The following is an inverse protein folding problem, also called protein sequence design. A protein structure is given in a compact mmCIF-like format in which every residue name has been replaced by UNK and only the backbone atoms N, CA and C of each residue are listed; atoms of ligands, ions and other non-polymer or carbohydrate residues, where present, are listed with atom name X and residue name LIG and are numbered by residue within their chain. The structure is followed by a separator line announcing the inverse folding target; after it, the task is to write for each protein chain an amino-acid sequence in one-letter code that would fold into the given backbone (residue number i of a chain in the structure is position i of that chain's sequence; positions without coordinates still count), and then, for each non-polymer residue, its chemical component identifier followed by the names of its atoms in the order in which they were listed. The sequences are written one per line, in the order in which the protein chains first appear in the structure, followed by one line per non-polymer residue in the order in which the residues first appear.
data_IF_642944957177
#
_entry.id   IF_642944957177
#
_cell.length_a   1.000
_cell.length_b   1.000
_cell.length_c   1.000
_cell.angle_alpha   90.00
_cell.angle_beta   90.00
_cell.angle_gamma   90.00
#
_symmetry.space_group_name_H-M   'P 1'
#
loop_
_entity.id
_entity.type
_entity.pdbx_description
1 polymer ?
#
# COMPACT_ATOMS: atom_id res chain seq x y z
N UNK A 1 -2.79 8.90 -14.17
CA UNK A 1 -3.64 8.54 -15.01
C UNK A 1 -3.96 7.15 -14.81
N UNK A 2 -3.43 5.83 -14.17
CA UNK A 2 -3.92 4.80 -14.09
C UNK A 2 -4.74 4.48 -12.40
N UNK A 3 -4.27 5.44 -11.56
CA UNK A 3 -4.70 5.31 -10.16
C UNK A 3 -5.68 6.50 -10.07
N UNK A 4 -6.05 7.73 -10.94
CA UNK A 4 -6.86 8.68 -10.91
C UNK A 4 -7.98 7.94 -11.78
N UNK A 5 -9.47 8.58 -10.88
CA UNK A 5 -10.73 7.88 -11.24
C UNK A 5 -11.18 8.73 -12.78
N UNK A 6 -10.73 9.58 -12.72
CA UNK A 6 -10.86 10.54 -13.93
C UNK A 6 -10.47 10.10 -15.44
N UNK A 7 -9.36 9.74 -15.02
CA UNK A 7 -8.82 8.90 -16.54
C UNK A 7 -9.69 7.53 -16.91
N UNK A 8 -9.43 7.44 -18.35
CA UNK A 8 -10.26 6.13 -18.97
C UNK A 8 -9.30 4.70 -18.76
N UNK A 9 -7.79 4.58 -18.39
CA UNK A 9 -7.35 4.02 -18.10
C UNK A 9 -7.74 3.42 -16.11
N UNK A 10 -8.30 4.05 -15.65
CA UNK A 10 -8.50 3.61 -14.23
C UNK A 10 -9.64 2.67 -14.31
N UNK A 11 -9.93 2.34 -15.38
CA UNK A 11 -11.40 1.54 -15.22
C UNK A 11 -10.50 -0.06 -16.31
N UNK A 12 -9.41 -0.03 -16.43
CA UNK A 12 -9.09 -1.51 -17.14
C UNK A 12 -8.57 -2.43 -15.69
N UNK A 13 -8.83 -2.52 -14.56
CA UNK A 13 -9.08 -2.69 -13.60
C UNK A 13 -9.90 -3.27 -12.57
N UNK A 14 -11.12 -4.13 -12.40
CA UNK A 14 -11.86 -4.18 -11.63
C UNK A 14 -11.76 -3.67 -10.19
N UNK A 15 -12.76 -3.32 -9.26
CA UNK A 15 -12.86 -2.56 -8.09
C UNK A 15 -11.89 -3.54 -6.88
N UNK A 16 -12.53 -4.96 -7.33
CA UNK A 16 -12.13 -5.75 -6.73
C UNK A 16 -10.07 -6.15 -7.09
N UNK A 17 -9.53 -5.96 -8.12
CA UNK A 17 -8.42 -5.98 -8.48
C UNK A 17 -7.90 -4.56 -8.09
N UNK A 18 -8.44 -3.45 -8.08
CA UNK A 18 -7.82 -1.94 -7.70
C UNK A 18 -7.63 -2.30 -6.13
N UNK A 19 -8.53 -3.13 -5.28
CA UNK A 19 -8.41 -3.45 -3.75
C UNK A 19 -7.33 -3.91 -3.10
N UNK A 20 -6.92 -5.37 -4.34
CA UNK A 20 -5.63 -6.12 -3.85
C UNK A 20 -4.05 -4.78 -3.34
N UNK A 21 -3.82 -5.69 -2.23
CA UNK A 21 -2.40 -4.88 -1.73
C UNK A 21 -1.61 -4.74 -2.90
N UNK A 22 -1.46 -5.30 -3.82
CA UNK A 22 -0.18 -5.51 -5.16
C UNK A 22 -0.77 -4.11 -5.34
N UNK A 23 -1.84 -4.07 -5.85
CA UNK A 23 -2.35 -2.94 -6.70
C UNK A 23 -1.83 -1.58 -5.89
N UNK A 24 -2.22 -1.85 -4.51
CA UNK A 24 -2.20 -0.73 -3.41
C UNK A 24 -0.64 -0.20 -2.97
N UNK A 25 0.49 -1.29 -3.22
CA UNK A 25 1.65 -1.01 -3.23
C UNK A 25 2.26 0.02 -4.48
N UNK A 26 1.81 -0.81 -5.61
CA UNK A 26 2.14 -0.41 -6.96
C UNK A 26 1.63 1.11 -6.95
N UNK A 27 -0.02 1.52 -6.34
CA UNK A 27 -0.17 2.83 -6.67
C UNK A 27 0.78 3.86 -5.77
N UNK A 28 1.13 3.36 -4.43
CA UNK A 28 1.94 4.18 -3.53
C UNK A 28 3.12 4.64 -3.84
N UNK A 29 3.92 3.25 -4.95
CA UNK A 29 5.58 3.59 -5.30
C UNK A 29 5.32 4.33 -6.46
N UNK A 30 4.39 4.58 -7.64
CA UNK A 30 4.44 5.26 -8.95
C UNK A 30 3.54 6.50 -8.99
N UNK A 31 3.17 7.17 -8.01
CA UNK A 31 2.44 8.03 -7.32
C UNK A 31 3.52 9.21 -6.91
N UNK A 32 3.99 9.86 -7.67
CA UNK A 32 4.57 11.49 -7.22
C UNK A 32 4.43 11.99 -6.55
N UNK A 33 5.04 12.24 -5.06
CA UNK A 33 5.48 13.39 -4.39
C UNK A 33 5.65 14.29 -4.96
N UNK A 34 6.50 14.78 -4.20
CA UNK A 34 7.88 16.14 -4.10
C UNK A 34 8.79 15.99 -5.72
N UNK A 35 9.28 15.03 -5.80
CA UNK A 35 10.24 14.58 -6.13
C UNK A 35 10.21 14.39 -7.59
N UNK A 36 8.22 14.29 -8.16
CA UNK A 36 8.64 13.89 -9.94
C UNK A 36 9.31 12.68 -10.71
N UNK A 37 8.36 12.00 -9.61
CA UNK A 37 8.83 10.13 -10.36
C UNK A 37 8.83 9.74 -11.84
N UNK A 38 9.67 9.55 -12.09
CA UNK A 38 10.20 8.75 -13.40
C UNK A 38 8.71 7.79 -14.10
N UNK A 39 8.26 8.96 -15.19
CA UNK A 39 6.55 8.36 -15.72
C UNK A 39 6.81 7.34 -16.97
N UNK A 40 8.06 7.40 -17.40
CA UNK A 40 8.83 6.71 -18.34
C UNK A 40 8.61 5.26 -18.27
N UNK A 41 9.33 4.87 -17.08
CA UNK A 41 10.05 2.96 -17.10
C UNK A 41 9.29 2.45 -15.26
N UNK A 42 8.74 1.70 -15.67
CA UNK A 42 7.74 1.02 -14.88
C UNK A 42 8.51 0.05 -14.04
N UNK A 43 9.64 -0.42 -14.57
CA UNK A 43 10.43 -1.34 -13.68
C UNK A 43 11.38 -1.22 -12.69
N UNK A 44 10.69 -0.10 -12.20
CA UNK A 44 11.61 0.30 -10.59
C UNK A 44 10.70 -0.13 -9.60
N UNK A 45 9.18 0.44 -10.38
CA UNK A 45 8.42 0.45 -9.20
C UNK A 45 7.74 -0.88 -8.84
N UNK A 46 8.13 -1.53 -10.49
CA UNK A 46 7.20 -2.93 -10.27
C UNK A 46 8.51 -3.48 -9.56
N UNK A 47 9.69 -3.69 -9.22
CA UNK A 47 10.45 -4.74 -8.42
C UNK A 47 10.89 -4.09 -6.99
N UNK A 48 10.50 -3.24 -6.74
CA UNK A 48 10.29 -2.05 -5.39
C UNK A 48 8.44 -2.79 -4.62
N UNK A 49 8.08 -2.41 -5.79
CA UNK A 49 6.49 -3.84 -5.17
C UNK A 49 7.14 -4.91 -4.82
N UNK A 50 7.51 -6.08 -5.86
CA UNK A 50 7.60 -7.40 -5.49
C UNK A 50 8.73 -7.30 -4.56
N UNK A 51 9.68 -6.68 -4.00
CA UNK A 51 10.32 -6.95 -2.89
C UNK A 51 9.74 -6.61 -2.00
N UNK A 52 9.05 -5.52 -1.45
CA UNK A 52 8.15 -4.94 -0.07
C UNK A 52 6.94 -6.21 0.08
N UNK A 53 6.60 -6.54 -1.19
CA UNK A 53 5.52 -7.22 -1.41
C UNK A 53 6.03 -8.28 -0.33
N UNK A 54 6.79 -9.43 -0.72
CA UNK A 54 7.61 -10.31 -0.86
C UNK A 54 8.24 -10.39 1.30
N UNK A 55 9.04 -9.27 1.50
CA UNK A 55 9.73 -8.98 2.53
C UNK A 55 8.04 -8.92 3.74
N UNK A 56 6.83 -8.52 3.19
CA UNK A 56 6.02 -7.85 4.55
C UNK A 56 5.03 -9.07 4.21
N UNK A 57 4.93 -10.29 3.03
CA UNK A 57 4.00 -11.20 2.93
C UNK A 57 4.59 -12.48 3.78
N UNK A 58 4.30 -13.13 4.38
CA UNK A 58 4.54 -14.98 4.50
C UNK A 58 3.57 -15.37 3.01
N UNK A 59 3.72 -16.63 3.00
CA UNK A 59 3.28 -17.32 2.23
C UNK A 59 2.96 -19.30 2.87
N UNK A 60 1.95 -20.05 2.31
CA UNK A 60 2.22 -21.41 3.25
C UNK A 60 2.06 -22.13 1.84
N UNK A 61 2.33 -23.38 1.71
CA UNK A 61 1.97 -24.55 1.27
C UNK A 61 0.35 -25.27 1.67
N UNK A 62 -0.60 -25.40 1.12
CA UNK A 62 -1.54 -26.21 1.63
C UNK A 62 -1.67 -27.15 1.04
N UNK A 63 -1.76 -28.29 1.56
CA UNK A 63 -2.25 -29.59 1.32
C UNK A 63 -3.42 -29.79 0.35
N UNK A 64 -3.13 -30.10 -0.94
CA UNK A 64 -4.43 -30.24 -2.17
C UNK A 64 -4.75 -28.91 -3.08
N UNK A 65 -4.17 -27.69 -2.26
CA UNK A 65 -4.78 -26.51 -2.93
C UNK A 65 -3.44 -25.31 -2.86
N UNK A 66 -2.31 -25.81 -3.28
CA UNK A 66 -1.40 -25.25 -3.46
C UNK A 66 -0.51 -24.02 -2.32
N UNK A 67 -0.32 -22.95 -2.74
CA UNK A 67 0.50 -21.99 -2.05
C UNK A 67 -0.08 -20.58 -1.94
N UNK A 68 -0.68 -20.17 -0.90
CA UNK A 68 -0.88 -19.05 -0.69
C UNK A 68 -0.83 -18.07 0.23
N UNK A 69 -1.21 -17.01 0.02
CA UNK A 69 -0.94 -15.93 1.27
C UNK A 69 -1.69 -15.83 2.39
N UNK A 70 -0.61 -15.85 3.63
CA UNK A 70 -1.05 -16.75 4.68
C UNK A 70 -1.05 -15.33 5.80
N UNK A 71 -0.12 -14.40 5.62
CA UNK A 71 -0.44 -12.91 6.06
C UNK A 71 -1.63 -12.34 6.11
N UNK A 72 -2.29 -11.44 6.80
CA UNK A 72 -3.37 -10.61 6.92
C UNK A 72 -3.54 -9.43 6.36
N UNK A 73 -4.05 -8.49 5.69
CA UNK A 73 -2.91 -7.08 5.10
C UNK A 73 -4.68 -5.95 5.52
N UNK A 74 -4.03 -5.36 6.77
CA UNK A 74 -5.16 -4.06 7.12
C UNK A 74 -4.43 -2.95 6.58
N UNK A 75 -5.46 -1.85 5.99
CA UNK A 75 -5.43 -0.40 6.12
C UNK A 75 -5.37 0.11 7.44
N UNK A 76 -5.31 0.66 7.94
CA UNK A 76 -5.39 1.71 9.26
C UNK A 76 -5.28 2.72 9.43
N UNK A 77 -6.69 3.50 10.15
CA UNK A 77 -6.36 4.73 10.64
C UNK A 77 -7.15 4.78 12.40
N UNK A 78 -5.51 6.12 12.77
CA UNK A 78 -5.67 6.12 14.30
C UNK A 78 -6.74 6.85 14.06
N UNK A 79 -7.31 7.71 15.72
CA UNK A 79 -8.28 8.77 15.79
C UNK A 79 -8.00 9.18 17.37
N UNK A 80 -7.99 10.44 17.54
CA UNK A 80 -8.47 10.90 18.93
C UNK A 80 -9.53 10.32 19.58
N UNK A 81 -9.83 11.20 20.58
CA UNK A 81 -10.77 11.07 21.40
C UNK A 81 -11.93 11.95 20.89
N UNK A 82 -11.83 12.84 19.90
CA UNK A 82 -12.52 13.65 19.37
C UNK A 82 -12.51 13.57 17.50
N UNK A 83 -12.76 12.23 17.13
CA UNK A 83 -12.82 11.10 16.09
C UNK A 83 -11.99 12.10 15.26
N UNK A 84 -10.47 12.99 15.65
CA UNK A 84 -10.09 13.09 14.08
C UNK A 84 -9.01 12.59 13.75
N UNK A 85 -8.85 12.42 12.76
CA UNK A 85 -7.12 11.52 12.28
C UNK A 85 -5.73 12.00 12.63
N UNK A 86 -5.19 10.69 13.59
CA UNK A 86 -4.17 11.53 13.54
C UNK A 86 -3.06 10.92 13.18
N UNK A 87 -2.82 9.33 12.76
CA UNK A 87 -2.26 8.68 11.97
C UNK A 87 -3.21 7.43 10.62
N UNK A 88 -2.44 7.70 9.33
CA UNK A 88 -1.59 8.21 8.60
C UNK A 88 -2.26 9.96 8.65
N UNK A 89 -1.32 10.70 8.67
CA UNK A 89 -1.36 12.34 8.43
C UNK A 89 -2.35 12.41 7.10
N UNK A 90 -3.49 12.52 6.64
CA UNK A 90 -3.95 13.19 5.59
C UNK A 90 -3.59 14.77 5.41
N UNK A 91 -3.12 15.07 4.42
CA UNK A 91 -3.05 16.25 4.04
C UNK A 91 -4.22 16.45 2.86
N UNK A 92 -4.93 17.40 2.77
CA UNK A 92 -6.08 18.09 2.18
C UNK A 92 -6.52 17.50 0.83
N UNK A 93 -5.77 16.98 -0.22
CA UNK A 93 -5.33 17.19 -1.10
C UNK A 93 -6.04 15.55 -2.01
N UNK A 94 -7.02 15.76 -2.98
CA UNK A 94 -7.38 14.10 -3.50
C UNK A 94 -6.33 12.77 -3.65
N UNK A 95 -5.26 13.15 -3.51
CA UNK A 95 -4.86 11.73 -3.90
C UNK A 95 -3.84 11.23 -2.74
N UNK A 96 -4.01 10.03 -2.09
CA UNK A 96 -3.54 9.61 -0.82
C UNK A 96 -2.14 8.88 -0.56
N UNK A 97 -1.42 10.09 -0.51
CA UNK A 97 -0.18 10.09 -0.09
C UNK A 97 0.71 9.53 0.88
N UNK A 98 -0.41 9.94 1.84
CA UNK A 98 -0.24 9.27 3.36
C UNK A 98 -1.20 8.00 3.48
N UNK A 99 0.04 6.54 4.09
CA UNK A 99 -1.41 5.72 4.62
C UNK A 99 -0.10 4.19 5.70
N UNK A 100 -1.47 3.96 5.67
CA UNK A 100 -0.47 3.00 6.77
C UNK A 100 -1.27 1.94 6.82
N UNK A 101 -0.81 0.24 6.85
CA UNK A 101 -1.10 -1.05 6.28
C UNK A 101 -0.57 -1.89 7.92
N UNK A 102 -0.89 -2.34 8.23
CA UNK A 102 -0.76 -3.67 9.22
C UNK A 102 -0.48 -4.80 8.46
N UNK A 103 0.28 -5.40 8.30
CA UNK A 103 0.77 -7.36 8.16
C UNK A 103 0.97 -8.13 8.70
N UNK A 104 -0.35 -8.44 9.41
CA UNK A 104 -0.14 -9.28 10.44
C UNK A 104 0.20 -11.23 9.55
N UNK A 105 1.24 -11.78 10.69
CA UNK A 105 1.46 -13.15 10.21
C UNK A 105 0.72 -13.70 11.36
N UNK A 106 -0.17 -14.09 11.25
CA UNK A 106 -1.11 -15.33 12.35
C UNK A 106 0.08 -16.72 12.59
N UNK A 107 0.80 -17.04 12.05
CA UNK A 107 1.50 -18.19 12.50
C UNK A 107 2.69 -17.84 13.55
N UNK A 108 3.63 -16.97 13.14
CA UNK A 108 4.75 -16.21 13.98
C UNK A 108 4.11 -15.09 14.73
N UNK A 109 2.84 -14.54 14.74
CA UNK A 109 2.34 -13.71 15.74
C UNK A 109 3.15 -12.15 15.41
N UNK A 110 3.65 -12.07 14.78
CA UNK A 110 4.45 -10.83 13.94
C UNK A 110 3.61 -9.59 13.37
N UNK A 111 3.96 -8.74 13.56
CA UNK A 111 3.01 -7.51 12.94
C UNK A 111 4.11 -6.23 12.17
N UNK A 112 3.81 -6.40 10.97
CA UNK A 112 4.85 -5.35 10.60
C UNK A 112 4.14 -3.54 10.10
N UNK A 113 4.52 -2.85 10.51
CA UNK A 113 3.44 -1.36 9.64
C UNK A 113 4.10 -0.96 8.69
N UNK A 114 3.75 -0.70 7.78
CA UNK A 114 3.88 -0.28 6.06
C UNK A 114 3.24 0.99 6.10
N UNK A 115 4.09 2.17 5.88
CA UNK A 115 3.36 3.79 5.73
C UNK A 115 4.01 4.59 5.20
N UNK A 116 3.35 5.47 5.29
CA UNK A 116 3.66 7.11 4.87
C UNK A 116 3.14 8.01 5.10
N UNK A 117 3.81 8.90 5.82
CA UNK A 117 3.10 10.50 6.32
C UNK A 117 3.74 11.44 5.68
N UNK A 118 3.09 12.11 4.48
CA UNK A 118 3.40 13.29 3.87
C UNK A 118 4.28 14.66 4.98
N UNK A 119 4.70 14.94 5.15
CA UNK A 119 5.48 15.85 5.89
C UNK A 119 5.71 15.89 7.16
N UNK A 120 5.62 14.63 7.31
CA UNK A 120 6.39 14.53 8.71
C UNK A 120 8.29 14.61 8.49
N UNK A 121 8.47 15.33 9.46
CA UNK A 121 10.27 15.82 9.87
C UNK A 121 10.67 14.42 10.00
N UNK A 122 11.73 13.70 9.91
CA UNK A 122 12.47 12.21 9.86
C UNK A 122 12.89 12.66 11.08
N UNK A 123 12.58 12.32 12.53
CA UNK A 123 13.15 12.07 13.83
C UNK A 123 14.07 11.00 13.43
N UNK A 124 15.35 11.27 13.01
CA UNK A 124 16.51 9.90 13.42
C UNK A 124 16.70 10.50 14.75
#
# INVERSE_FOLDING_TARGET
MLFEDECEEYSLYSEDERSEFMFRLLQHFSTGGQWCQDDVVIEPYLNAMKYVYKDLLAVEKIPGSGIQVSSKVYKVVAFDSNDTVLFPKECRNLIPYSFAYLAVNPKTRTVALFFHNVGDTIYT
#
